data_IF_540710518445
#
_entry.id   IF_540710518445
#
_cell.length_a   1.000
_cell.length_b   1.000
_cell.length_c   1.000
_cell.angle_alpha   90.00
_cell.angle_beta   90.00
_cell.angle_gamma   90.00
#
_symmetry.space_group_name_H-M   'P 1'
#
loop_
_entity.id
_entity.type
_entity.pdbx_description
1 polymer ?
#
# COMPACT_ATOMS: atom_id res chain seq x y z
N UNK A 1 11.75 -12.31 -17.75
CA UNK A 1 12.20 -11.44 -17.77
C UNK A 1 11.47 -9.86 -18.12
N UNK A 2 10.57 -10.24 -19.06
CA UNK A 2 9.67 -9.30 -19.70
C UNK A 2 8.89 -8.50 -19.22
N UNK A 3 8.22 -9.60 -18.45
CA UNK A 3 7.03 -8.94 -17.31
C UNK A 3 7.59 -8.18 -15.99
N UNK A 4 8.72 -8.59 -15.43
CA UNK A 4 9.32 -7.56 -14.61
C UNK A 4 9.59 -6.67 -15.09
N UNK A 5 10.28 -6.01 -16.48
CA UNK A 5 10.27 -5.19 -16.93
C UNK A 5 9.67 -4.44 -16.84
N UNK A 6 8.23 -4.60 -17.38
CA UNK A 6 7.13 -4.15 -17.61
C UNK A 6 6.69 -3.53 -15.82
N UNK A 7 6.98 -4.32 -15.10
CA UNK A 7 6.71 -3.31 -13.63
C UNK A 7 7.65 -2.15 -13.33
N UNK A 8 8.48 -2.50 -13.72
CA UNK A 8 9.75 -0.86 -13.49
C UNK A 8 9.90 -0.14 -14.39
N UNK A 9 9.01 -0.03 -15.35
CA UNK A 9 8.36 0.75 -16.32
C UNK A 9 7.51 1.80 -16.01
N UNK A 10 6.66 1.24 -15.19
CA UNK A 10 5.13 1.02 -14.44
C UNK A 10 5.46 2.62 -13.07
N UNK A 11 6.38 1.61 -12.47
CA UNK A 11 7.22 2.12 -11.27
C UNK A 11 7.75 3.79 -11.48
N UNK A 12 8.40 3.71 -12.66
CA UNK A 12 8.79 4.79 -13.28
C UNK A 12 8.42 5.94 -13.24
N UNK A 13 7.32 5.32 -14.04
CA UNK A 13 6.05 7.08 -14.24
C UNK A 13 5.20 7.58 -12.90
N UNK A 14 5.41 6.26 -11.73
CA UNK A 14 4.83 6.94 -10.37
C UNK A 14 5.77 7.99 -9.79
N UNK A 15 6.88 7.39 -10.09
CA UNK A 15 7.84 8.25 -9.45
C UNK A 15 8.03 9.67 -10.49
N UNK A 16 8.04 9.66 -11.65
CA UNK A 16 8.48 10.63 -12.31
C UNK A 16 7.08 11.73 -12.26
N UNK A 17 5.71 10.76 -12.73
CA UNK A 17 5.25 12.21 -12.54
C UNK A 17 3.53 11.98 -12.13
N UNK A 18 3.75 11.63 -10.94
CA UNK A 18 3.51 11.54 -9.74
C UNK A 18 4.14 11.95 -8.44
N UNK A 19 5.44 11.84 -8.91
CA UNK A 19 6.20 11.80 -7.52
C UNK A 19 5.96 11.49 -6.39
N UNK A 20 5.70 9.77 -6.60
CA UNK A 20 5.01 9.16 -5.71
C UNK A 20 6.34 7.96 -5.71
N UNK A 21 7.45 7.91 -4.88
CA UNK A 21 8.32 6.50 -4.45
C UNK A 21 7.71 5.51 -3.56
N UNK A 22 7.39 6.19 -2.87
CA UNK A 22 6.60 5.12 -1.48
C UNK A 22 5.01 5.26 -0.88
N UNK A 23 4.69 4.28 -0.95
CA UNK A 23 2.71 4.33 -0.50
C UNK A 23 2.35 5.18 0.77
N UNK A 24 3.02 6.10 1.71
CA UNK A 24 2.84 6.49 2.28
C UNK A 24 2.88 7.90 1.81
N UNK A 25 3.45 8.10 0.95
CA UNK A 25 3.31 9.67 0.09
C UNK A 25 1.90 9.45 -0.68
N UNK A 26 1.23 9.00 -0.91
CA UNK A 26 0.25 8.24 -1.94
C UNK A 26 -0.84 9.84 -0.85
N UNK A 27 -1.90 10.38 -1.51
CA UNK A 27 -2.47 10.94 -0.92
C UNK A 27 -3.82 10.20 -0.83
N UNK A 28 -4.40 9.19 -1.34
CA UNK A 28 -5.55 8.61 -0.70
C UNK A 28 -4.94 7.58 -0.06
N UNK A 29 -3.91 7.53 0.47
CA UNK A 29 -3.57 6.44 1.45
C UNK A 29 -3.67 7.52 2.57
N UNK A 30 -2.80 8.51 2.47
CA UNK A 30 -3.00 9.31 3.82
C UNK A 30 -4.56 9.67 4.00
N UNK A 31 -5.13 10.29 3.09
CA UNK A 31 -7.13 10.18 3.44
C UNK A 31 -7.80 8.91 3.91
N UNK A 32 -7.48 7.61 3.45
CA UNK A 32 -8.06 6.84 3.95
C UNK A 32 -7.54 6.80 5.47
N UNK A 33 -6.32 6.82 5.99
CA UNK A 33 -5.83 6.92 7.18
C UNK A 33 -6.88 8.20 8.26
N UNK A 34 -6.63 9.11 7.66
CA UNK A 34 -6.87 10.26 8.69
C UNK A 34 -8.37 10.72 8.08
N UNK A 35 -9.45 9.85 7.67
CA UNK A 35 -10.58 10.00 7.63
C UNK A 35 -11.12 8.87 8.14
N UNK A 36 -10.47 7.50 7.81
CA UNK A 36 -11.43 6.44 8.29
C UNK A 36 -10.73 5.35 9.35
N UNK A 37 -9.54 4.64 8.84
CA UNK A 37 -8.66 3.79 10.03
C UNK A 37 -7.73 4.40 10.77
N UNK A 38 -8.18 5.86 11.10
CA UNK A 38 -7.04 6.09 11.86
C UNK A 38 -5.53 6.41 11.95
N UNK A 39 -5.24 5.30 11.79
CA UNK A 39 -3.62 5.36 11.97
C UNK A 39 -3.14 3.71 11.70
N UNK A 40 -2.26 3.54 10.73
CA UNK A 40 -1.78 1.68 11.33
C UNK A 40 -1.88 1.44 12.17
N UNK A 41 -1.90 0.00 11.92
CA UNK A 41 -2.19 -1.01 13.26
C UNK A 41 -3.21 -0.43 14.38
N UNK A 42 -4.27 0.08 13.96
CA UNK A 42 -5.32 0.72 14.66
C UNK A 42 -6.49 -0.76 14.69
N UNK A 43 -7.24 -0.74 15.72
CA UNK A 43 -8.43 -1.79 15.67
C UNK A 43 -9.30 -1.94 14.93
N UNK A 44 -9.50 -1.13 13.55
CA UNK A 44 -9.99 -0.43 12.36
C UNK A 44 -9.39 -1.46 11.08
N UNK A 45 -8.06 -1.08 11.63
CA UNK A 45 -6.97 -1.78 10.18
C UNK A 45 -6.57 -2.94 10.46
N UNK A 46 -6.33 -3.45 12.05
CA UNK A 46 -6.35 -5.02 12.19
C UNK A 46 -7.28 -5.68 11.82
N UNK A 47 -8.60 -5.15 12.02
CA UNK A 47 -10.41 -5.63 11.66
C UNK A 47 -10.64 -6.00 10.33
N UNK A 48 -9.87 -5.51 9.46
CA UNK A 48 -10.33 -5.25 7.99
C UNK A 48 -8.89 -5.33 7.06
N UNK A 49 -7.25 -5.61 7.85
CA UNK A 49 -6.36 -5.52 6.83
C UNK A 49 -5.08 -6.19 7.25
N UNK A 50 -5.52 -6.71 8.44
CA UNK A 50 -4.84 -7.88 8.93
C UNK A 50 -5.42 -9.45 9.04
N UNK A 51 -5.05 -10.39 9.16
CA UNK A 51 -5.12 -11.69 9.07
C UNK A 51 -4.33 -12.47 10.37
N UNK A 52 -4.68 -14.00 10.16
CA UNK A 52 -4.24 -14.92 11.25
C UNK A 52 -3.88 -16.21 10.39
N UNK A 53 -2.38 -16.38 10.65
CA UNK A 53 -1.85 -17.90 10.62
C UNK A 53 -2.58 -19.55 11.15
N UNK A 54 -3.14 -19.91 10.57
CA UNK A 54 -2.90 -21.51 11.70
C UNK A 54 -1.88 -21.91 11.33
N UNK A 55 -1.47 -22.85 12.09
CA UNK A 55 0.26 -23.76 12.46
C UNK A 55 -0.26 -24.78 11.37
N UNK A 56 0.63 -25.26 10.49
CA UNK A 56 0.64 -26.50 9.76
C UNK A 56 0.57 -27.71 10.31
N UNK A 57 -0.95 -28.26 10.27
CA UNK A 57 -0.86 -29.69 11.35
C UNK A 57 0.01 -30.61 10.19
#
# INVERSE_FOLDING_TARGET
>A
KARQAGQYKDDKISREKFKLAASHENPMIKRFYSEFAHHPLSEVSEALLHTHYKARV
#
